data_IF_614100178338
#
_entry.id   IF_614100178338
#
_cell.length_a   1.000
_cell.length_b   1.000
_cell.length_c   1.000
_cell.angle_alpha   90.00
_cell.angle_beta   90.00
_cell.angle_gamma   90.00
#
_symmetry.space_group_name_H-M   'P 1'
#
loop_
_entity.id
_entity.type
_entity.pdbx_description
1 polymer ?
#
# COMPACT_ATOMS: atom_id res chain seq x y z
N UNK A 1 4.26 -17.01 28.48
CA UNK A 1 3.60 -16.12 28.89
C UNK A 1 2.97 -15.22 27.79
N UNK A 2 1.67 -15.90 27.19
CA UNK A 2 1.10 -14.99 26.05
C UNK A 2 0.25 -14.03 26.77
N UNK A 3 -0.18 -13.97 28.13
CA UNK A 3 -0.71 -12.97 28.46
C UNK A 3 0.61 -11.20 28.58
N UNK A 4 1.64 -11.78 28.47
CA UNK A 4 2.98 -10.73 28.30
C UNK A 4 2.76 -10.53 27.38
N UNK A 5 2.07 -10.95 26.23
CA UNK A 5 2.86 -10.60 24.89
C UNK A 5 2.04 -9.46 23.75
N UNK A 6 2.15 -8.72 23.46
CA UNK A 6 1.50 -7.93 22.04
C UNK A 6 2.49 -7.83 20.64
N UNK A 7 1.89 -7.28 19.80
CA UNK A 7 2.33 -6.69 18.75
C UNK A 7 2.73 -5.27 19.00
N UNK A 8 3.68 -4.33 17.86
CA UNK A 8 3.94 -3.16 17.91
C UNK A 8 4.31 -2.88 16.61
N UNK A 9 3.61 -2.24 16.16
CA UNK A 9 4.03 -2.54 14.92
C UNK A 9 3.90 -0.70 14.26
N UNK A 10 5.27 -0.14 13.50
CA UNK A 10 5.57 1.28 13.24
C UNK A 10 5.98 1.67 11.76
N UNK A 11 5.38 2.99 11.40
CA UNK A 11 5.14 3.14 9.60
C UNK A 11 6.50 3.69 9.82
N UNK A 12 6.80 3.41 8.50
CA UNK A 12 8.22 3.68 7.75
C UNK A 12 7.79 5.11 6.91
N UNK A 13 8.66 5.98 7.08
CA UNK A 13 9.91 5.80 8.38
C UNK A 13 9.78 6.15 9.59
N UNK A 14 10.56 5.41 10.64
CA UNK A 14 10.01 5.24 11.97
C UNK A 14 10.08 6.47 12.85
N UNK A 15 11.63 7.01 12.35
CA UNK A 15 11.48 8.15 12.89
C UNK A 15 10.57 9.55 12.62
N UNK A 16 9.89 9.26 11.76
CA UNK A 16 9.00 10.20 11.48
C UNK A 16 7.67 10.44 11.49
N UNK A 17 7.11 8.98 11.61
CA UNK A 17 5.77 8.94 11.39
C UNK A 17 5.22 8.33 12.97
N UNK A 18 4.42 9.57 13.20
CA UNK A 18 4.34 9.45 14.80
C UNK A 18 2.91 8.66 15.27
N UNK A 19 2.22 7.29 14.02
CA UNK A 19 1.27 6.28 14.64
C UNK A 19 2.26 5.01 14.78
N UNK A 20 1.91 4.00 16.36
CA UNK A 20 2.04 3.13 15.95
C UNK A 20 0.56 2.35 16.37
N UNK A 21 0.72 1.11 15.82
CA UNK A 21 -0.58 -0.22 16.10
C UNK A 21 0.48 -0.41 17.29
N UNK A 22 -0.63 -1.07 18.30
CA UNK A 22 -0.51 -1.53 19.25
C UNK A 22 -1.46 -2.77 19.39
N UNK A 23 -1.11 -4.07 18.69
CA UNK A 23 -1.62 -5.07 18.25
C UNK A 23 -2.24 -6.25 19.62
N UNK A 24 -3.42 -6.06 19.72
CA UNK A 24 -3.84 -6.85 21.25
C UNK A 24 -3.79 -8.54 20.16
N UNK A 25 -3.10 -9.14 20.75
CA UNK A 25 -3.57 -11.19 20.57
C UNK A 25 -4.61 -11.69 21.22
N UNK A 26 -4.84 -12.93 20.80
CA UNK A 26 -6.21 -13.84 21.46
C UNK A 26 -5.91 -13.97 23.32
N UNK A 27 -4.57 -13.78 23.35
CA UNK A 27 -4.41 -13.84 24.96
C UNK A 27 -3.67 -12.62 26.02
N UNK A 28 -3.33 -11.82 25.38
CA UNK A 28 -2.86 -10.66 25.64
C UNK A 28 -3.65 -9.45 26.98
N UNK A 29 -2.78 -9.25 27.80
CA UNK A 29 -3.81 -8.99 29.01
C UNK A 29 -4.02 -7.15 28.95
N UNK A 30 -5.16 -6.41 29.52
CA UNK A 30 -4.94 -5.42 29.46
C UNK A 30 -3.70 -4.75 30.58
N UNK A 31 -3.16 -5.29 31.24
CA UNK A 31 -2.05 -4.75 31.86
C UNK A 31 -0.76 -4.67 30.79
N UNK A 32 -0.91 -5.90 29.99
CA UNK A 32 0.36 -5.53 28.74
C UNK A 32 -0.16 -4.69 27.95
N UNK A 33 -1.42 -4.04 27.27
CA UNK A 33 -1.44 -3.45 26.38
C UNK A 33 -1.88 -2.03 27.31
N UNK A 34 -1.70 -1.78 28.19
CA UNK A 34 -1.11 0.00 28.56
C UNK A 34 0.00 -0.21 28.84
N UNK A 35 0.69 -0.90 29.32
CA UNK A 35 2.25 -0.77 29.29
C UNK A 35 2.71 -0.49 28.30
N UNK A 36 2.35 -1.07 26.91
CA UNK A 36 3.33 -1.01 25.73
C UNK A 36 2.26 0.60 25.47
N UNK A 37 1.18 0.67 25.52
CA UNK A 37 0.94 2.23 25.01
C UNK A 37 1.68 2.98 25.76
N UNK A 38 1.87 2.95 26.81
CA UNK A 38 2.75 3.85 27.90
C UNK A 38 3.96 4.04 27.06
N UNK A 39 4.53 2.86 26.83
CA UNK A 39 5.55 3.05 26.24
C UNK A 39 5.85 3.45 25.30
N UNK A 40 5.26 3.51 24.10
CA UNK A 40 4.72 4.20 22.94
C UNK A 40 4.96 5.60 22.74
N UNK A 41 4.51 5.79 23.95
CA UNK A 41 3.60 7.48 24.29
C UNK A 41 4.81 8.11 25.06
N UNK A 42 5.79 7.29 25.80
CA UNK A 42 7.14 7.67 26.00
C UNK A 42 8.12 7.45 25.18
N UNK A 43 7.86 6.98 23.81
CA UNK A 43 8.50 7.05 22.64
C UNK A 43 8.30 8.80 21.73
N UNK A 44 7.25 9.29 22.16
CA UNK A 44 6.91 10.29 21.42
C UNK A 44 5.17 9.63 20.59
N UNK A 45 5.19 8.70 20.34
CA UNK A 45 4.60 8.29 19.17
C UNK A 45 2.68 8.20 20.02
N UNK A 46 1.87 8.32 18.71
CA UNK A 46 0.71 8.07 18.97
C UNK A 46 -0.25 6.93 18.98
N UNK A 47 -0.01 5.75 20.15
CA UNK A 47 -0.70 4.63 19.82
C UNK A 47 -1.78 4.61 19.66
N UNK A 48 -2.46 3.67 18.97
CA UNK A 48 -3.64 2.80 18.84
C UNK A 48 -4.05 1.06 18.87
N UNK A 49 -4.76 1.06 20.01
CA UNK A 49 -4.87 -0.82 20.15
C UNK A 49 -5.58 -1.36 18.74
N UNK A 50 -5.18 -2.22 18.27
CA UNK A 50 -5.94 -2.85 17.11
C UNK A 50 -6.04 -4.34 17.42
N UNK A 51 -7.16 -4.90 16.94
CA UNK A 51 -7.19 -6.69 17.20
C UNK A 51 -5.99 -7.15 15.86
N UNK A 52 -5.52 -8.37 16.50
CA UNK A 52 -4.80 -9.37 15.42
C UNK A 52 -5.73 -9.63 14.19
N UNK A 53 -5.18 -9.34 13.11
CA UNK A 53 -5.69 -9.69 11.77
C UNK A 53 -4.70 -9.12 10.53
N UNK A 54 -4.94 -9.79 9.45
CA UNK A 54 -4.60 -9.33 8.26
C UNK A 54 -4.20 -7.69 8.05
N UNK A 55 -3.49 -6.74 8.03
CA UNK A 55 -3.13 -6.04 7.57
C UNK A 55 -3.54 -5.12 8.64
N UNK A 56 -3.82 -5.51 9.55
CA UNK A 56 -4.55 -4.79 11.09
C UNK A 56 -5.47 -3.63 10.52
N UNK A 57 -5.44 -2.49 11.00
CA UNK A 57 -6.29 -1.63 10.79
C UNK A 57 -5.80 -0.52 9.56
N UNK A 58 -5.00 0.02 9.52
CA UNK A 58 -4.04 1.16 8.72
C UNK A 58 -4.19 0.47 7.37
N UNK A 59 -3.02 -0.72 7.31
CA UNK A 59 -2.72 -1.82 6.45
C UNK A 59 -4.27 -2.53 5.44
N UNK A 60 -5.46 -2.56 6.27
CA UNK A 60 -6.05 -3.13 5.29
C UNK A 60 -7.05 -2.11 5.18
N UNK A 61 -7.16 -0.93 5.62
CA UNK A 61 -7.88 0.06 5.03
C UNK A 61 -6.93 0.39 3.66
N UNK A 62 -6.11 0.32 4.03
CA UNK A 62 -4.66 0.81 2.67
C UNK A 62 -4.70 0.17 1.53
N UNK A 63 -5.05 -1.28 1.99
CA UNK A 63 -4.85 -2.41 0.69
C UNK A 63 -6.04 -2.35 0.39
N UNK A 64 -7.28 -1.77 0.46
CA UNK A 64 -8.89 -2.08 -0.44
C UNK A 64 -8.01 -0.73 -1.21
N UNK A 65 -7.54 0.18 -1.26
CA UNK A 65 -6.97 1.22 -2.42
C UNK A 65 -6.18 0.44 -3.30
N UNK A 66 -5.18 -0.32 -3.29
CA UNK A 66 -3.94 -0.89 -3.88
C UNK A 66 -4.97 -1.67 -4.64
N UNK A 67 -6.13 -2.78 -4.46
CA UNK A 67 -6.75 -3.71 -4.54
C UNK A 67 -7.38 -3.22 -6.25
N UNK A 68 -8.24 -2.10 -5.65
CA UNK A 68 -8.86 -1.44 -6.53
C UNK A 68 -8.14 -0.71 -7.73
N UNK A 69 -7.03 -0.17 -7.63
CA UNK A 69 -5.62 -0.13 -8.14
C UNK A 69 -5.43 -0.90 -9.38
N UNK A 70 -5.60 -2.37 -8.69
CA UNK A 70 -4.61 -3.64 -9.67
C UNK A 70 -6.31 -3.54 -10.51
N UNK A 71 -6.88 -3.63 -10.12
CA UNK A 71 -8.54 -3.94 -10.67
C UNK A 71 -8.78 -3.00 -11.78
N UNK A 72 -8.25 -1.85 -11.49
CA UNK A 72 -8.63 -0.56 -12.85
C UNK A 72 -7.57 -0.44 -13.88
N UNK A 73 -6.30 -1.12 -13.53
CA UNK A 73 -5.26 -0.79 -14.31
C UNK A 73 -5.41 -2.61 -15.07
N UNK A 74 -6.00 -3.46 -14.85
CA UNK A 74 -6.45 -4.73 -15.36
C UNK A 74 -7.53 -4.39 -16.28
N UNK A 75 -8.08 -3.71 -15.78
CA UNK A 75 -9.42 -3.06 -16.62
C UNK A 75 -8.70 -2.04 -18.11
N UNK A 76 -7.34 -1.34 -18.18
CA UNK A 76 -7.55 -0.92 -18.55
C UNK A 76 -6.98 0.82 -18.81
N UNK A 77 -7.18 0.79 -17.55
CA UNK A 77 -6.83 2.35 -16.84
C UNK A 77 -5.35 2.90 -16.81
N UNK A 78 -5.20 3.97 -17.06
CA UNK A 78 -3.86 4.64 -16.99
C UNK A 78 -3.14 4.61 -15.22
N UNK A 79 -2.30 4.30 -15.22
CA UNK A 79 -2.44 4.12 -13.98
C UNK A 79 -1.48 5.47 -13.38
N UNK A 80 -0.97 6.31 -14.03
CA UNK A 80 -0.44 7.95 -14.11
C UNK A 80 -1.53 8.82 -14.12
N UNK A 81 -2.45 8.41 -14.64
CA UNK A 81 -3.91 9.44 -14.66
C UNK A 81 -4.32 9.32 -13.44
N UNK A 82 -4.62 7.46 -12.74
CA UNK A 82 -4.90 7.31 -11.29
C UNK A 82 -4.17 8.12 -10.28
N UNK A 83 -2.67 7.76 -10.80
CA UNK A 83 -2.12 8.55 -9.65
C UNK A 83 -2.48 10.15 -9.61
N UNK A 84 -2.16 10.94 -10.84
CA UNK A 84 -2.34 12.43 -10.51
C UNK A 84 -3.78 13.09 -9.92
N UNK A 85 -5.07 12.06 -10.95
CA UNK A 85 -6.32 12.26 -9.94
C UNK A 85 -6.27 11.99 -8.46
N UNK A 86 -5.89 10.91 -7.80
CA UNK A 86 -5.87 10.85 -6.36
C UNK A 86 -4.99 11.84 -5.56
N UNK A 87 -3.54 12.64 -5.83
CA UNK A 87 -2.85 13.48 -5.96
C UNK A 87 -3.77 14.70 -6.16
N UNK A 88 -4.38 15.12 -7.07
CA UNK A 88 -5.14 15.98 -7.17
C UNK A 88 -6.52 16.33 -5.86
N UNK A 89 -6.97 15.20 -5.38
CA UNK A 89 -8.34 15.13 -4.89
C UNK A 89 -7.64 14.94 -3.40
N UNK A 90 -6.16 15.13 -3.43
CA UNK A 90 -5.50 15.64 -1.77
C UNK A 90 -4.71 14.24 -1.04
N UNK A 91 -4.42 13.33 -2.07
CA UNK A 91 -3.21 12.58 -1.14
C UNK A 91 -2.02 12.98 -1.86
N UNK A 92 -0.86 12.89 -0.86
CA UNK A 92 0.58 13.37 -0.69
C UNK A 92 1.09 12.73 -1.92
N UNK A 93 0.63 11.36 -2.34
CA UNK A 93 1.20 10.33 -3.57
C UNK A 93 0.06 9.60 -3.82
N UNK A 94 0.03 9.63 -4.92
CA UNK A 94 -1.11 8.56 -5.94
C UNK A 94 -0.48 6.93 -5.86
N UNK A 95 -1.48 6.11 -5.95
CA UNK A 95 -1.39 4.97 -5.36
C UNK A 95 -0.37 4.57 -6.30
N UNK A 96 0.47 4.00 -7.29
CA UNK A 96 1.18 3.25 -8.19
C UNK A 96 2.21 4.09 -7.35
N UNK A 97 2.89 5.42 -7.05
CA UNK A 97 4.03 5.79 -6.38
C UNK A 97 4.14 5.66 -5.44
N UNK A 98 3.16 5.49 -4.24
CA UNK A 98 3.43 5.03 -2.97
C UNK A 98 3.57 3.54 -2.88
N UNK A 99 3.13 2.84 -4.00
CA UNK A 99 3.46 0.89 -3.82
C UNK A 99 5.39 1.16 -4.52
N UNK A 100 5.77 1.98 -4.96
CA UNK A 100 7.18 2.30 -5.24
C UNK A 100 7.88 2.60 -4.18
N UNK A 101 6.93 3.25 -3.48
CA UNK A 101 8.03 3.96 -2.31
C UNK A 101 8.17 2.82 -1.22
N UNK A 102 6.63 1.99 -1.15
CA UNK A 102 6.54 1.33 0.05
C UNK A 102 7.77 0.05 -0.37
N UNK A 103 7.81 -0.33 -1.62
CA UNK A 103 8.82 -1.42 -2.66
C UNK A 103 7.83 -2.62 -2.62
N UNK A 104 7.61 -2.89 -4.22
CA UNK A 104 6.85 -3.55 -5.15
C UNK A 104 7.15 -5.07 -4.39
N UNK A 105 8.23 -5.37 -4.13
CA UNK A 105 8.64 -7.00 -3.31
C UNK A 105 7.71 -7.00 -2.07
N UNK A 106 7.66 -6.01 -1.23
CA UNK A 106 6.91 -5.71 -0.38
C UNK A 106 5.06 -5.90 -0.14
N UNK A 107 4.78 -5.73 -1.47
CA UNK A 107 3.69 -5.20 -1.55
C UNK A 107 3.22 -6.63 -2.03
N UNK A 108 3.96 -7.35 -3.10
CA UNK A 108 3.79 -8.07 -3.88
C UNK A 108 3.63 -9.26 -2.70
N UNK A 109 4.26 -9.68 -1.54
CA UNK A 109 4.42 -10.04 -0.02
C UNK A 109 2.95 -10.09 0.77
N UNK A 110 2.51 -8.79 0.53
CA UNK A 110 1.10 -8.66 1.46
C UNK A 110 0.05 -9.11 0.63
N UNK A 111 -0.07 -9.27 -0.21
CA UNK A 111 -1.17 -9.39 -1.36
C UNK A 111 -1.69 -11.11 -1.04
N UNK A 112 -0.87 -11.96 -0.92
CA UNK A 112 -1.62 -12.95 -0.46
C UNK A 112 -1.91 -13.36 0.90
N UNK A 113 -1.04 -12.32 2.06
CA UNK A 113 -1.83 -12.81 2.87
C UNK A 113 -3.09 -11.73 3.29
N UNK A 114 -3.45 -10.88 2.26
CA UNK A 114 -4.45 -10.10 2.59
C UNK A 114 -5.80 -11.23 2.00
N UNK A 115 -5.40 -11.80 1.00
CA UNK A 115 -6.50 -12.40 0.01
C UNK A 115 -6.62 -13.53 1.13
N UNK A 116 -5.42 -14.40 1.62
CA UNK A 116 -6.14 -15.64 2.23
C UNK A 116 -6.41 -15.15 4.00
N UNK A 117 -6.33 -14.48 4.17
CA UNK A 117 -6.52 -13.91 5.77
C UNK A 117 -8.41 -13.56 5.63
N UNK A 118 -8.22 -12.35 4.55
CA UNK A 118 -9.64 -11.43 4.11
C UNK A 118 -10.64 -12.63 2.97
N UNK A 119 -10.41 -13.40 2.39
CA UNK A 119 -11.46 -13.77 1.32
C UNK A 119 -12.45 -13.30 0.48
N UNK A 120 -12.98 -12.89 1.88
CA UNK A 120 -14.36 -12.21 1.22
C UNK A 120 -14.18 -10.73 0.69
N UNK A 121 -13.12 -10.27 1.22
CA UNK A 121 -12.94 -9.01 0.83
C UNK A 121 -12.07 -8.51 -0.07
N UNK A 122 -11.00 -9.26 -0.29
CA UNK A 122 -9.65 -9.12 -0.95
C UNK A 122 -9.72 -10.59 -2.11
N UNK A 123 -9.97 -10.28 -3.35
CA UNK A 123 -10.18 -11.45 -4.07
C UNK A 123 -8.92 -11.05 -5.36
N UNK A 124 -7.69 -11.96 -5.94
CA UNK A 124 -7.65 -11.33 -7.37
C UNK A 124 -8.40 -11.27 -8.52
N UNK A 125 -8.60 -10.92 -9.22
CA UNK A 125 -9.70 -11.00 -10.12
C UNK A 125 -9.11 -10.81 -11.96
N UNK A 126 -7.74 -10.53 -11.96
CA UNK A 126 -6.82 -11.38 -12.97
C UNK A 126 -6.15 -12.53 -12.91
N UNK A 127 -5.63 -12.72 -14.29
CA UNK A 127 -4.02 -14.48 -13.79
C UNK A 127 -2.93 -13.50 -13.04
N UNK A 128 -2.42 -12.25 -14.08
CA UNK A 128 -1.52 -11.72 -13.49
C UNK A 128 -2.22 -10.33 -13.14
N UNK A 129 -1.91 -9.78 -12.07
CA UNK A 129 -1.24 -8.61 -11.68
C UNK A 129 -0.67 -7.53 -11.99
N UNK A 130 -1.10 -6.16 -12.03
CA UNK A 130 0.09 -5.36 -12.41
C UNK A 130 1.34 -5.11 -11.58
N UNK A 131 1.07 -5.33 -10.22
CA UNK A 131 2.33 -5.62 -9.18
C UNK A 131 3.65 -6.53 -9.15
N UNK A 132 2.47 -7.90 -9.64
CA UNK A 132 2.91 -9.16 -10.12
C UNK A 132 4.05 -8.81 -11.47
N UNK A 133 3.45 -8.26 -11.98
CA UNK A 133 3.98 -8.11 -13.55
C UNK A 133 5.32 -7.37 -13.52
N UNK A 134 5.02 -6.17 -12.85
CA UNK A 134 6.45 -5.49 -11.81
C UNK A 134 7.17 -6.08 -11.58
N UNK A 135 6.92 -6.92 -10.68
CA UNK A 135 7.77 -7.99 -9.66
C UNK A 135 8.04 -8.79 -10.83
N UNK A 136 7.81 -9.57 -11.42
CA UNK A 136 8.48 -10.08 -12.28
C UNK A 136 9.39 -10.02 -13.38
N UNK A 137 9.50 -8.26 -13.50
CA UNK A 137 10.53 -7.91 -14.08
C UNK A 137 11.55 -7.04 -13.49
N UNK A 138 11.72 -7.83 -11.94
CA UNK A 138 13.01 -7.02 -11.17
C UNK A 138 12.65 -5.62 -10.40
N UNK A 139 11.58 -4.88 -10.98
CA UNK A 139 11.33 -3.79 -10.65
C UNK A 139 10.57 -3.53 -9.21
N UNK A 140 11.60 -3.41 -8.23
CA UNK A 140 11.70 -3.33 -6.78
C UNK A 140 11.02 -1.78 -6.46
N UNK A 141 10.70 -0.37 -7.50
CA UNK A 141 10.12 0.33 -6.73
C UNK A 141 11.70 1.51 -6.59
N UNK A 142 11.56 2.75 -5.60
CA UNK A 142 12.53 3.58 -5.72
C UNK A 142 13.72 2.93 -4.79
N UNK A 143 13.57 1.11 -4.38
CA UNK A 143 14.86 0.85 -3.87
C UNK A 143 15.76 0.55 -4.51
N UNK A 144 15.32 0.01 -5.96
CA UNK A 144 16.53 -0.14 -6.58
C UNK A 144 16.51 1.44 -8.13
N UNK A 145 15.71 1.80 -8.60
CA UNK A 145 15.70 2.84 -9.22
C UNK A 145 14.41 2.28 -10.40
N UNK A 146 13.74 1.11 -10.34
CA UNK A 146 12.56 0.98 -11.50
C UNK A 146 11.55 0.42 -10.50
N UNK A 147 10.35 0.90 -10.53
CA UNK A 147 9.05 0.41 -10.08
C UNK A 147 7.94 0.54 -11.43
N UNK A 148 6.62 1.19 -10.96
CA UNK A 148 5.78 1.71 -11.78
C UNK A 148 6.17 2.88 -12.73
N UNK A 149 7.38 3.47 -11.86
CA UNK A 149 7.89 5.12 -12.24
C UNK A 149 9.26 4.44 -12.51
N UNK A 150 9.95 4.81 -12.86
CA UNK A 150 11.45 5.01 -12.95
C UNK A 150 11.94 6.75 -12.26
N UNK A 151 13.42 5.89 -11.61
CA UNK A 151 13.34 6.91 -10.62
C UNK A 151 15.62 7.01 -10.52
N UNK A 152 15.43 8.77 -10.44
CA UNK A 152 17.01 8.89 -10.70
C UNK A 152 17.25 10.12 -9.43
N UNK A 153 18.30 9.93 -9.22
CA UNK A 153 18.68 10.79 -7.88
C UNK A 153 19.59 12.46 -8.31
N UNK A 154 18.24 12.86 -7.58
CA UNK A 154 18.50 14.75 -8.19
C UNK A 154 19.88 14.96 -7.81
N UNK A 155 20.12 16.42 -7.80
CA UNK A 155 21.29 17.28 -7.60
C UNK A 155 21.12 17.51 -6.09
N UNK A 156 20.13 16.75 -4.95
CA UNK A 156 19.91 16.87 -3.68
C UNK A 156 20.00 15.60 -3.15
N UNK A 157 20.51 14.79 -4.25
CA UNK A 157 20.54 13.43 -3.59
C UNK A 157 18.98 12.65 -3.49
N UNK A 158 17.92 12.98 -4.20
CA UNK A 158 16.97 12.82 -3.47
C UNK A 158 16.11 11.59 -4.73
N UNK A 159 15.54 11.00 -4.47
CA UNK A 159 14.72 10.04 -5.85
C UNK A 159 13.75 11.48 -6.67
N UNK A 160 13.83 11.23 -8.11
CA UNK A 160 13.31 11.71 -8.56
C UNK A 160 12.73 10.93 -9.85
N UNK A 161 10.94 11.11 -9.83
CA UNK A 161 9.57 9.95 -10.38
C UNK A 161 9.99 10.63 -11.95
N UNK A 162 10.17 9.57 -12.91
CA UNK A 162 9.49 9.75 -14.30
C UNK A 162 9.03 8.50 -14.87
N UNK A 163 8.34 9.23 -15.71
CA UNK A 163 7.57 8.55 -16.58
C UNK A 163 8.26 7.22 -17.45
N UNK A 164 8.21 5.89 -17.50
CA UNK A 164 8.76 5.02 -17.91
C UNK A 164 7.78 4.31 -19.03
N UNK A 165 8.17 4.49 -19.89
CA UNK A 165 7.61 3.53 -21.69
C UNK A 165 7.75 2.24 -21.24
N UNK A 166 8.68 1.58 -20.44
CA UNK A 166 7.77 -0.12 -20.61
C UNK A 166 7.39 -0.50 -19.90
N UNK A 167 7.07 0.15 -18.47
CA UNK A 167 5.67 -0.22 -17.67
C UNK A 167 4.74 0.15 -18.61
N UNK A 168 4.32 0.98 -19.61
CA UNK A 168 3.44 2.13 -20.05
C UNK A 168 3.27 0.46 -21.60
N UNK A 169 4.45 0.24 -22.40
CA UNK A 169 3.85 -0.72 -22.68
C UNK A 169 4.16 -2.26 -22.52
N UNK A 170 4.52 -2.76 -21.61
CA UNK A 170 4.40 -4.15 -20.19
C UNK A 170 2.75 -4.12 -19.71
N UNK A 171 1.87 -2.94 -19.79
CA UNK A 171 0.30 -2.95 -19.64
C UNK A 171 -0.53 -3.03 -20.80
N UNK A 172 0.30 -2.22 -21.58
CA UNK A 172 -0.73 -2.22 -23.17
C UNK A 172 -0.38 -3.22 -23.91
N UNK A 173 0.70 -4.47 -23.78
CA UNK A 173 0.44 -5.83 -24.02
C UNK A 173 -0.14 -6.88 -23.27
N UNK A 174 -0.78 -6.45 -21.73
CA UNK A 174 -1.37 -7.34 -20.71
C UNK A 174 -2.58 -7.34 -20.85
N UNK A 175 -2.81 -6.06 -21.30
CA UNK A 175 -4.56 -5.42 -20.83
C UNK A 175 -4.86 -4.90 -21.74
N UNK A 176 -4.23 -4.17 -22.89
CA UNK A 176 -4.71 -3.62 -24.01
C UNK A 176 -4.35 -1.85 -23.58
N UNK A 177 -4.51 -0.87 -24.60
CA UNK A 177 -4.27 0.35 -24.61
C UNK A 177 -4.74 0.98 -23.42
N UNK A 178 -4.23 2.18 -22.94
CA UNK A 178 -4.75 2.79 -21.65
C UNK A 178 -5.89 3.56 -22.11
N UNK A 179 -6.46 3.67 -21.23
CA UNK A 179 -8.06 4.31 -21.38
C UNK A 179 -8.19 5.38 -20.33
N UNK A 180 -8.46 6.34 -20.83
CA UNK A 180 -8.91 7.51 -19.71
C UNK A 180 -10.47 7.17 -19.24
N UNK A 181 -10.14 7.43 -17.85
CA UNK A 181 -11.47 7.23 -16.86
C UNK A 181 -11.75 8.35 -16.05
N UNK A 182 -13.45 8.63 -16.27
CA UNK A 182 -13.71 9.83 -15.57
C UNK A 182 -13.22 9.82 -14.10
N UNK A 183 -12.66 11.17 -13.87
CA UNK A 183 -11.89 11.48 -12.37
C UNK A 183 -13.01 10.97 -11.21
N UNK A 184 -13.74 11.27 -10.92
CA UNK A 184 -14.98 11.14 -9.81
C UNK A 184 -15.04 9.38 -9.68
N UNK A 185 -15.28 8.36 -10.99
CA UNK A 185 -14.90 7.48 -10.94
C UNK A 185 -13.93 6.89 -10.23
N UNK A 186 -12.64 7.56 -10.61
CA UNK A 186 -11.36 7.26 -10.02
C UNK A 186 -11.51 7.33 -8.57
N UNK A 187 -11.75 8.15 -7.97
CA UNK A 187 -11.84 8.61 -6.87
C UNK A 187 -13.30 7.77 -5.95
N UNK A 188 -14.21 7.55 -6.37
CA UNK A 188 -15.04 6.86 -6.19
C UNK A 188 -14.60 5.22 -5.75
N UNK A 189 -13.96 4.57 -6.85
CA UNK A 189 -13.52 3.27 -6.52
C UNK A 189 -12.38 2.90 -5.95
N UNK A 190 -11.78 3.65 -5.41
CA UNK A 190 -9.85 3.79 -4.58
C UNK A 190 -11.05 4.05 -3.25
N UNK A 191 -11.30 5.27 -2.83
CA UNK A 191 -12.05 5.92 -1.85
C UNK A 191 -13.31 5.35 -1.23
N UNK A 192 -13.73 4.80 -1.91
CA UNK A 192 -15.44 3.76 -1.15
C UNK A 192 -14.69 2.61 -0.70
N UNK A 193 -13.82 2.10 -1.53
CA UNK A 193 -13.36 0.97 -1.07
C UNK A 193 -12.43 0.97 0.53
N UNK A 194 -11.87 2.16 0.42
CA UNK A 194 -11.39 2.30 1.49
C UNK A 194 -12.40 2.84 2.94
N UNK A 195 -13.32 3.09 2.79
CA UNK A 195 -14.02 3.64 3.22
C UNK A 195 -15.08 2.62 4.02
N UNK A 196 -15.47 1.65 2.76
CA UNK A 196 -16.13 0.37 3.52
C UNK A 196 -15.62 -0.56 4.17
N UNK A 197 -14.07 -0.52 4.09
CA UNK A 197 -13.35 -1.41 4.88
C UNK A 197 -12.74 -1.24 6.29
#
# INVERSE_FOLDING_TARGET
RPENFCGMHFFNPVHAMPLVEIIRGENTSDATIAAVCAYALGLGKKPIVVNDCPGFLVNRVLFAMLFGLEIMISEGADFQQVDKVMEGWGLPMGPAYLMDVIGIDTINHCYPVMIDGLPQRFKKTADLWPTECIYQAERLGQKNGLGYYSYELNEKGKPSKAVDETVITMFADLYGEAKMVDADEIIDRLMIAMAME
#
